data_IF_964579720584
#
_entry.id   IF_964579720584
#
_cell.length_a   1.000
_cell.length_b   1.000
_cell.length_c   1.000
_cell.angle_alpha   90.00
_cell.angle_beta   90.00
_cell.angle_gamma   90.00
#
_symmetry.space_group_name_H-M   'P 1'
#
loop_
_entity.id
_entity.type
_entity.pdbx_description
1 polymer ?
#
# COMPACT_ATOMS: atom_id res chain seq x y z
N UNK A 1 12.45 38.84 -13.74
CA UNK A 1 12.46 38.35 -12.21
C UNK A 1 11.29 37.93 -11.67
N UNK A 2 10.38 38.89 -11.73
CA UNK A 2 9.14 38.46 -10.77
C UNK A 2 8.43 37.16 -11.35
N UNK A 3 8.06 37.64 -12.72
CA UNK A 3 7.40 36.56 -13.40
C UNK A 3 8.28 35.12 -13.06
N UNK A 4 9.70 35.16 -13.28
CA UNK A 4 10.43 33.48 -12.85
C UNK A 4 10.35 33.11 -11.72
N UNK A 5 10.27 33.99 -10.36
CA UNK A 5 9.52 33.56 -9.11
C UNK A 5 8.41 33.03 -8.77
N UNK A 6 7.26 33.94 -9.64
CA UNK A 6 5.76 33.81 -9.87
C UNK A 6 5.33 32.28 -10.52
N UNK A 7 6.34 31.80 -11.77
CA UNK A 7 6.41 30.80 -12.59
C UNK A 7 6.60 29.75 -11.27
N UNK A 8 7.96 29.79 -10.65
CA UNK A 8 8.33 28.88 -9.71
C UNK A 8 7.92 28.54 -8.38
N UNK A 9 6.96 29.76 -7.98
CA UNK A 9 6.00 29.19 -6.97
C UNK A 9 5.06 28.15 -7.64
N UNK A 10 4.32 28.66 -8.68
CA UNK A 10 2.81 27.34 -9.26
C UNK A 10 3.58 26.25 -9.63
N UNK A 11 4.84 26.38 -9.90
CA UNK A 11 5.76 24.71 -10.22
C UNK A 11 5.39 23.99 -9.11
N UNK A 12 6.20 24.87 -7.52
CA UNK A 12 5.99 24.24 -6.47
C UNK A 12 4.66 23.83 -5.68
N UNK A 13 4.16 24.64 -6.14
CA UNK A 13 2.10 24.75 -5.92
C UNK A 13 1.68 23.03 -6.27
N UNK A 14 2.10 23.15 -7.15
CA UNK A 14 1.97 21.58 -8.35
C UNK A 14 2.59 20.36 -7.69
N UNK A 15 4.12 20.52 -7.52
CA UNK A 15 4.73 19.60 -6.89
C UNK A 15 4.24 18.87 -5.38
N UNK A 16 3.69 20.06 -4.49
CA UNK A 16 3.31 20.02 -3.35
C UNK A 16 1.61 19.42 -3.26
N UNK A 17 0.85 19.94 -4.37
CA UNK A 17 -0.02 18.75 -5.09
C UNK A 17 0.03 17.31 -5.21
N UNK A 18 1.27 17.12 -5.76
CA UNK A 18 1.09 15.55 -6.38
C UNK A 18 2.48 15.02 -5.23
N UNK A 19 3.06 15.22 -4.67
CA UNK A 19 2.92 14.51 -2.98
C UNK A 19 2.18 14.13 -2.40
N UNK A 20 1.30 15.50 -1.86
CA UNK A 20 -0.39 15.01 -1.47
C UNK A 20 -0.49 13.91 -1.97
N UNK A 21 -1.30 13.63 -3.01
CA UNK A 21 -1.64 12.71 -4.30
C UNK A 21 -0.74 11.51 -3.75
N UNK A 22 0.30 11.55 -4.04
CA UNK A 22 1.47 10.05 -3.75
C UNK A 22 0.75 9.67 -1.95
N UNK A 23 1.33 10.84 -1.05
CA UNK A 23 0.36 10.30 0.04
C UNK A 23 -0.70 9.35 0.28
N UNK A 24 -1.63 10.17 -0.06
CA UNK A 24 -2.94 9.69 -0.45
C UNK A 24 -3.07 8.29 -1.22
N UNK A 25 -2.25 8.18 -1.71
CA UNK A 25 -2.35 6.60 -2.61
C UNK A 25 -1.24 5.21 -1.81
N UNK A 26 -0.54 6.21 -1.36
CA UNK A 26 0.21 5.10 -0.70
C UNK A 26 -0.90 4.80 0.99
N UNK A 27 -1.25 5.70 1.07
CA UNK A 27 -2.18 5.52 2.44
C UNK A 27 -3.34 4.22 1.76
N UNK A 28 -3.68 4.47 0.86
CA UNK A 28 -4.65 3.27 0.29
C UNK A 28 -4.35 2.31 -0.32
N UNK A 29 -3.01 2.15 -0.35
CA UNK A 29 -2.16 0.95 -0.80
C UNK A 29 -1.84 -0.14 0.61
N UNK A 30 -1.71 1.12 1.38
CA UNK A 30 -1.40 0.33 2.76
C UNK A 30 -2.54 -0.31 3.47
N UNK A 31 -3.87 0.41 3.34
CA UNK A 31 -5.52 0.15 3.95
C UNK A 31 -5.68 -1.17 3.04
N UNK A 32 -5.49 -1.26 1.78
CA UNK A 32 -5.87 -2.52 1.03
C UNK A 32 -4.39 -3.59 1.39
N UNK A 33 -3.62 -3.31 1.70
CA UNK A 33 -2.69 -4.35 2.28
C UNK A 33 -3.19 -4.92 3.35
N UNK A 34 -3.48 -4.06 4.59
CA UNK A 34 -4.05 -4.59 6.01
C UNK A 34 -5.34 -5.11 5.83
N UNK A 35 -6.27 -5.13 4.88
CA UNK A 35 -7.25 -5.28 4.67
C UNK A 35 -7.36 -7.16 3.98
N UNK A 36 -6.28 -7.19 3.05
CA UNK A 36 -6.04 -8.29 2.48
C UNK A 36 -4.79 -9.31 3.21
N UNK A 37 -4.30 -9.04 4.46
CA UNK A 37 -3.91 -9.78 5.89
C UNK A 37 -4.87 -10.23 6.44
N UNK A 38 -5.78 -8.74 6.95
CA UNK A 38 -7.15 -9.39 7.75
C UNK A 38 -7.71 -10.50 6.87
N UNK A 39 -8.58 -10.29 5.65
CA UNK A 39 -8.67 -11.61 4.74
C UNK A 39 -8.06 -12.76 5.14
N UNK A 40 -6.76 -12.84 5.05
CA UNK A 40 -5.49 -14.46 5.40
C UNK A 40 -6.12 -14.46 6.58
N UNK A 41 -6.09 -13.98 7.87
CA UNK A 41 -6.24 -14.31 8.81
C UNK A 41 -7.24 -15.06 9.26
N UNK A 42 -8.56 -14.32 8.34
CA UNK A 42 -9.79 -15.11 9.01
C UNK A 42 -9.96 -16.66 7.98
N UNK A 43 -9.20 -16.49 6.91
CA UNK A 43 -9.43 -18.10 5.97
C UNK A 43 -8.77 -18.95 7.05
N UNK A 44 -7.68 -18.70 7.17
CA UNK A 44 -6.48 -19.61 8.26
C UNK A 44 -7.33 -19.85 9.51
N UNK A 45 -8.27 -19.28 9.81
CA UNK A 45 -8.65 -19.43 11.00
C UNK A 45 -10.19 -20.69 10.57
N UNK A 46 -10.76 -20.26 9.26
CA UNK A 46 -11.67 -21.21 9.22
C UNK A 46 -10.99 -22.65 8.50
N UNK A 47 -9.86 -22.35 8.07
CA UNK A 47 -9.08 -23.62 7.73
C UNK A 47 -8.80 -24.51 8.69
N UNK A 48 -8.26 -23.85 9.88
CA UNK A 48 -7.95 -24.49 11.29
C UNK A 48 -9.24 -24.85 11.92
N UNK A 49 -10.60 -24.17 11.63
CA UNK A 49 -11.78 -24.55 12.62
C UNK A 49 -12.48 -25.89 11.11
N UNK A 50 -12.39 -25.91 10.13
CA UNK A 50 -12.35 -26.72 9.62
C UNK A 50 -11.49 -28.30 9.69
N UNK A 51 -10.47 -28.13 9.80
CA UNK A 51 -9.62 -29.46 10.02
C UNK A 51 -9.71 -29.48 11.56
N UNK A 52 -10.02 -29.25 12.40
CA UNK A 52 -10.49 -29.92 14.08
C UNK A 52 -11.78 -30.74 13.65
N UNK A 53 -12.93 -29.81 13.16
CA UNK A 53 -14.31 -30.56 12.96
C UNK A 53 -13.76 -31.97 12.08
N UNK A 54 -13.14 -32.02 11.30
CA UNK A 54 -12.65 -32.83 10.57
C UNK A 54 -12.12 -34.29 10.98
N UNK A 55 -11.32 -33.41 12.33
CA UNK A 55 -10.68 -34.67 13.37
C UNK A 55 -11.31 -35.11 14.03
N UNK A 56 -12.53 -34.22 14.73
CA UNK A 56 -13.56 -34.53 15.90
C UNK A 56 -14.95 -35.61 14.82
N UNK A 57 -14.91 -35.06 13.02
CA UNK A 57 -15.78 -36.13 12.89
C UNK A 57 -15.79 -37.81 12.33
N UNK A 58 -13.97 -37.67 12.55
CA UNK A 58 -13.26 -38.86 12.37
C UNK A 58 -13.09 -39.61 13.82
N UNK A 59 -13.06 -38.90 14.54
CA UNK A 59 -12.74 -39.36 16.43
C UNK A 59 -14.24 -39.93 16.83
N UNK A 60 -14.91 -39.55 16.37
CA UNK A 60 -16.35 -40.03 16.59
C UNK A 60 -17.30 -40.92 15.96
N UNK A 61 -16.43 -41.50 14.78
CA UNK A 61 -16.70 -42.61 13.70
C UNK A 61 -18.09 -42.38 12.88
N UNK A 62 -18.29 -40.82 13.17
CA UNK A 62 -19.61 -40.76 12.02
C UNK A 62 -19.68 -41.04 10.47
N UNK A 63 -20.27 -40.78 10.11
CA UNK A 63 -20.52 -41.50 8.73
C UNK A 63 -19.25 -40.60 7.55
N UNK A 64 -19.66 -41.89 6.62
CA UNK A 64 -18.54 -41.17 5.57
C UNK A 64 -18.28 -40.27 4.70
N UNK A 65 -19.78 -40.37 4.16
CA UNK A 65 -20.59 -38.95 3.56
C UNK A 65 -19.76 -38.11 4.13
N UNK A 66 -20.63 -37.65 5.49
CA UNK A 66 -19.82 -36.40 6.28
C UNK A 66 -18.45 -35.80 6.49
N UNK A 67 -17.62 -37.48 6.44
CA UNK A 67 -16.15 -36.96 6.73
C UNK A 67 -15.97 -36.67 5.22
N UNK A 68 -16.10 -37.34 4.11
CA UNK A 68 -15.61 -36.67 2.62
C UNK A 68 -15.93 -35.08 2.54
N UNK A 69 -17.37 -34.79 2.94
CA UNK A 69 -18.04 -33.21 3.14
C UNK A 69 -17.17 -32.32 3.81
N UNK A 70 -16.60 -32.83 4.61
CA UNK A 70 -15.02 -32.28 5.82
C UNK A 70 -14.13 -31.67 5.23
N UNK A 71 -13.51 -32.88 4.64
CA UNK A 71 -12.35 -33.30 3.79
C UNK A 71 -12.77 -32.43 2.38
N UNK A 72 -13.23 -31.85 2.14
CA UNK A 72 -13.74 -31.23 0.51
C UNK A 72 -13.56 -29.86 1.17
N UNK A 73 -14.52 -29.18 2.35
CA UNK A 73 -14.22 -28.04 2.96
C UNK A 73 -12.99 -27.89 3.14
N UNK A 74 -12.09 -28.69 3.82
CA UNK A 74 -10.77 -28.12 4.74
C UNK A 74 -9.91 -27.64 2.77
N UNK A 75 -10.01 -28.71 1.73
CA UNK A 75 -9.60 -28.50 0.84
C UNK A 75 -9.91 -27.47 0.10
N UNK A 76 -11.14 -26.90 -0.06
CA UNK A 76 -11.59 -25.36 -0.23
C UNK A 76 -11.28 -24.79 0.66
N UNK A 77 -10.66 -24.33 2.03
CA UNK A 77 -10.10 -23.20 2.89
C UNK A 77 -8.52 -23.26 2.27
N UNK A 78 -7.98 -24.84 1.96
CA UNK A 78 -6.28 -24.74 2.06
C UNK A 78 -6.79 -23.48 0.51
N UNK A 79 -7.41 -23.64 -0.31
CA UNK A 79 -7.12 -22.99 -1.61
C UNK A 79 -7.38 -21.76 -1.83
N UNK A 80 -8.80 -21.16 -0.77
CA UNK A 80 -8.91 -19.74 -0.34
C UNK A 80 -6.89 -19.36 0.10
N UNK A 81 -6.86 -19.93 1.17
CA UNK A 81 -5.68 -19.18 1.80
C UNK A 81 -4.47 -19.32 0.22
N UNK A 82 -4.32 -20.37 0.00
CA UNK A 82 -2.96 -19.98 -1.45
C UNK A 82 -3.20 -18.45 -2.11
N UNK A 83 -4.48 -18.99 -2.82
CA UNK A 83 -4.98 -17.34 -3.28
C UNK A 83 -4.70 -16.57 -2.38
N UNK A 84 -5.15 -16.19 -1.47
CA UNK A 84 -5.19 -14.90 -0.85
C UNK A 84 -3.30 -14.50 -0.58
N UNK A 85 -2.88 -15.69 -0.15
CA UNK A 85 -1.21 -15.10 -0.02
C UNK A 85 -0.90 -14.60 -1.04
N UNK A 86 -1.01 -15.11 -2.54
CA UNK A 86 -0.68 -14.06 -3.52
C UNK A 86 -1.41 -12.49 -3.29
N UNK A 87 -2.30 -13.04 -3.04
CA UNK A 87 -3.15 -10.93 -3.05
C UNK A 87 -2.58 -10.28 -2.33
N UNK A 88 -1.82 -10.51 -1.09
CA UNK A 88 -1.17 -10.04 -0.15
C UNK A 88 -0.26 -9.81 -0.61
N UNK A 89 0.51 -10.91 -1.46
CA UNK A 89 1.90 -10.36 -2.15
C UNK A 89 1.81 -9.02 -2.95
N UNK A 90 0.66 -9.19 -3.96
CA UNK A 90 0.32 -8.40 -4.78
C UNK A 90 -0.17 -6.96 -4.12
N UNK A 91 -0.55 -7.12 -2.69
CA UNK A 91 -0.57 -5.62 -1.80
C UNK A 91 0.35 -4.93 -1.72
N UNK A 92 1.31 -5.97 -1.20
CA UNK A 92 2.55 -5.46 -0.93
C UNK A 92 3.76 -4.93 -1.84
N UNK A 93 3.29 -5.30 -2.91
CA UNK A 93 4.09 -4.32 -4.15
C UNK A 93 3.65 -3.25 -4.79
N UNK A 94 2.43 -3.11 -4.28
CA UNK A 94 1.25 -2.10 -4.87
C UNK A 94 1.97 -1.11 -3.63
N UNK A 95 1.97 -1.23 -2.32
CA UNK A 95 2.58 -0.79 -1.54
C UNK A 95 4.03 0.07 -1.81
N UNK A 96 5.27 -1.19 -2.14
CA UNK A 96 6.45 -0.68 -2.99
C UNK A 96 6.36 0.42 -3.76
N UNK A 97 5.17 0.43 -5.09
CA UNK A 97 5.40 1.26 -6.03
C UNK A 97 4.91 2.45 -5.38
N UNK A 98 3.68 2.48 -4.71
CA UNK A 98 2.92 4.05 -3.89
C UNK A 98 4.48 4.28 -3.10
N UNK A 99 5.16 4.14 -2.46
CA UNK A 99 6.19 4.54 -1.36
C UNK A 99 7.14 5.06 -2.41
N UNK A 100 7.85 4.54 -3.83
CA UNK A 100 8.92 5.21 -4.33
C UNK A 100 7.84 6.10 -4.96
N UNK A 101 7.09 6.28 -5.42
CA UNK A 101 6.32 7.35 -6.37
C UNK A 101 6.11 8.53 -5.02
N UNK A 102 5.73 8.45 -3.61
CA UNK A 102 5.94 8.97 -3.00
C UNK A 102 7.21 9.84 -2.51
N UNK A 103 8.05 9.10 -2.61
CA UNK A 103 9.60 9.34 -2.30
C UNK A 103 10.08 10.30 -3.40
N UNK A 104 9.69 9.69 -4.67
CA UNK A 104 10.34 11.02 -6.24
C UNK A 104 9.59 12.05 -5.92
N UNK A 105 7.99 12.00 -5.45
CA UNK A 105 7.84 13.42 -5.50
C UNK A 105 8.01 14.21 -4.41
N UNK A 106 8.39 14.08 -3.11
CA UNK A 106 9.49 14.53 -2.08
C UNK A 106 10.69 14.84 -2.92
N UNK A 107 11.39 14.36 -3.45
CA UNK A 107 12.39 14.96 -3.68
C UNK A 107 12.38 16.11 -4.89
N UNK A 108 11.18 15.83 -5.90
CA UNK A 108 10.84 16.67 -6.64
C UNK A 108 10.45 18.10 -5.99
N UNK A 109 9.81 17.98 -4.76
CA UNK A 109 9.20 19.30 -4.26
C UNK A 109 10.39 19.95 -3.56
N UNK A 110 11.60 19.24 -2.76
CA UNK A 110 12.30 19.49 -2.44
C UNK A 110 13.77 20.14 -3.06
N UNK A 111 13.37 19.71 -4.32
CA UNK A 111 14.08 20.51 -5.43
C UNK A 111 13.74 21.95 -5.66
N UNK A 112 12.52 21.71 -5.86
CA UNK A 112 12.07 23.19 -6.59
C UNK A 112 12.03 23.95 -5.66
N UNK A 113 11.69 23.24 -4.18
CA UNK A 113 11.96 24.62 -3.09
C UNK A 113 13.32 25.28 -2.64
N UNK A 114 14.21 24.42 -3.60
CA UNK A 114 15.79 24.75 -3.15
C UNK A 114 16.05 25.58 -4.24
N UNK A 115 15.42 25.55 -5.81
CA UNK A 115 15.69 26.06 -6.90
C UNK A 115 14.84 27.99 -6.49
N UNK A 116 13.51 27.63 -5.68
CA UNK A 116 13.38 28.63 -5.45
C UNK A 116 13.86 29.92 -4.60
N UNK A 117 14.11 29.25 -3.31
CA UNK A 117 15.11 29.87 -2.56
C UNK A 117 16.27 30.34 -3.39
N UNK A 118 17.30 29.65 -3.95
CA UNK A 118 18.46 30.49 -4.90
C UNK A 118 17.79 31.57 -5.96
N UNK A 119 16.40 31.32 -6.35
CA UNK A 119 15.90 32.47 -7.33
C UNK A 119 15.75 33.99 -6.48
N UNK A 120 15.29 33.28 -4.88
CA UNK A 120 15.21 34.74 -4.47
C UNK A 120 16.48 35.45 -3.53
N UNK A 121 17.28 34.30 -3.50
CA UNK A 121 18.96 35.01 -3.15
C UNK A 121 19.38 35.66 -4.52
N UNK A 122 19.27 35.10 -5.89
CA UNK A 122 20.23 35.26 -6.70
C UNK A 122 18.63 37.13 -6.47
N UNK A 123 17.71 37.19 -6.50
CA UNK A 123 17.35 38.52 -6.51
C UNK A 123 17.80 39.57 -5.52
N UNK A 124 18.56 39.30 -4.19
CA UNK A 124 18.49 39.77 -3.06
C UNK A 124 19.81 40.13 -2.93
N UNK A 125 20.61 39.65 -3.64
CA UNK A 125 22.31 39.67 -3.99
C UNK A 125 22.37 41.01 -4.74
N UNK A 126 21.95 41.54 -5.65
CA UNK A 126 22.61 42.36 -6.59
C UNK A 126 22.54 43.83 -5.74
N UNK A 127 21.02 44.00 -4.85
CA UNK A 127 20.79 44.68 -3.70
C UNK A 127 21.78 45.31 -2.99
N UNK A 128 21.90 43.94 -2.13
CA UNK A 128 23.13 43.64 -1.42
C UNK A 128 24.88 44.46 -1.96
N UNK A 129 25.07 44.32 -2.98
CA UNK A 129 26.38 44.24 -3.54
C UNK A 129 26.60 46.02 -4.35
N UNK A 130 25.22 46.80 -4.13
CA UNK A 130 25.21 47.74 -4.79
C UNK A 130 25.16 48.74 -3.23
#
# INVERSE_FOLDING_TARGET
MAKFVFSMQNILNMKEKLEDQAKNNFAQANLHLQEAIAEQESLEQRLAEAKKKLQQDISDALDIRSIRNQEDAVEIFRMYVRQQILVVKQREKEVDVAREHLNEAMKERKTFEKLREKALEMRILPFRLR
#
